data_IF_017750221098
#
_entry.id   IF_017750221098
#
_cell.length_a   1.000
_cell.length_b   1.000
_cell.length_c   1.000
_cell.angle_alpha   90.00
_cell.angle_beta   90.00
_cell.angle_gamma   90.00
#
_symmetry.space_group_name_H-M   'P 1'
#
loop_
_entity.id
_entity.type
_entity.pdbx_description
1 polymer ?
#
# COMPACT_ATOMS: atom_id res chain seq x y z
N UNK A 1 -47.05 54.29 44.73
CA UNK A 1 -47.27 52.37 45.14
C UNK A 1 -46.97 51.62 43.41
N UNK A 2 -46.07 50.80 43.23
CA UNK A 2 -44.82 50.72 42.87
C UNK A 2 -45.42 49.68 41.80
N UNK A 3 -45.20 50.28 40.27
CA UNK A 3 -44.97 48.82 39.34
C UNK A 3 -43.40 49.43 38.99
N UNK A 4 -43.31 47.81 38.66
CA UNK A 4 -42.08 47.44 37.40
C UNK A 4 -41.76 46.02 37.73
N UNK A 5 -42.33 44.84 37.04
CA UNK A 5 -42.24 44.69 35.57
C UNK A 5 -40.63 43.77 35.78
N UNK A 6 -41.27 42.45 35.33
CA UNK A 6 -39.81 41.31 35.70
C UNK A 6 -39.48 41.57 33.95
N UNK A 7 -38.51 41.67 34.29
CA UNK A 7 -36.91 41.40 33.22
C UNK A 7 -36.70 40.18 33.04
N UNK A 8 -37.27 39.09 32.44
CA UNK A 8 -36.38 37.74 32.51
C UNK A 8 -35.18 37.94 30.81
N UNK A 9 -33.94 37.34 31.20
CA UNK A 9 -33.16 37.49 30.78
C UNK A 9 -32.84 36.14 30.35
N UNK A 10 -33.15 35.76 28.61
CA UNK A 10 -32.83 34.57 27.81
C UNK A 10 -31.51 34.86 27.15
N UNK A 11 -30.56 34.35 27.85
CA UNK A 11 -29.42 33.94 27.10
C UNK A 11 -29.08 32.63 26.27
N UNK A 12 -29.27 33.36 25.15
CA UNK A 12 -28.91 32.61 23.88
C UNK A 12 -27.61 32.04 23.73
N UNK A 13 -26.94 31.16 24.60
CA UNK A 13 -25.46 30.69 24.30
C UNK A 13 -25.44 29.95 22.61
N UNK A 14 -25.52 30.70 21.52
CA UNK A 14 -24.72 29.75 20.21
C UNK A 14 -23.40 29.25 20.70
N UNK A 15 -23.56 27.78 20.54
CA UNK A 15 -22.01 26.55 20.99
C UNK A 15 -21.80 27.14 19.48
N UNK A 16 -20.86 28.01 19.05
CA UNK A 16 -20.21 28.12 17.87
C UNK A 16 -18.93 26.96 17.77
N UNK A 17 -19.19 25.53 17.81
CA UNK A 17 -18.11 24.09 17.72
C UNK A 17 -17.47 24.66 16.81
N UNK A 18 -16.09 25.38 16.97
CA UNK A 18 -15.04 25.66 16.38
C UNK A 18 -14.61 23.95 16.28
N UNK A 19 -14.56 23.50 14.87
CA UNK A 19 -13.93 22.06 14.49
C UNK A 19 -12.60 22.99 14.36
N UNK A 20 -12.03 21.73 15.29
CA UNK A 20 -10.50 22.06 15.35
C UNK A 20 -10.03 20.86 13.83
N UNK A 21 -9.62 21.17 13.08
CA UNK A 21 -8.85 21.09 11.81
C UNK A 21 -7.77 19.62 12.29
N UNK A 22 -7.56 18.66 11.67
CA UNK A 22 -6.99 17.42 12.17
C UNK A 22 -5.78 17.75 11.91
N UNK A 23 -4.61 18.05 13.13
CA UNK A 23 -3.44 17.84 12.94
C UNK A 23 -2.61 17.20 12.41
N UNK A 24 -3.50 16.01 11.93
CA UNK A 24 -2.41 14.55 11.44
C UNK A 24 -2.66 15.02 9.42
N UNK A 25 -0.96 14.79 9.27
CA UNK A 25 -0.88 14.03 7.52
C UNK A 25 -1.45 13.14 7.16
N UNK A 26 -2.37 13.08 6.22
CA UNK A 26 -2.59 11.73 5.40
C UNK A 26 -1.75 10.77 5.18
N UNK A 27 -0.41 10.87 5.24
CA UNK A 27 0.26 9.97 4.97
C UNK A 27 0.93 9.24 6.10
N UNK A 28 0.17 10.05 7.31
CA UNK A 28 0.48 9.59 9.17
C UNK A 28 -0.89 9.19 9.27
N UNK A 29 -1.79 8.93 8.97
CA UNK A 29 -2.92 8.77 9.13
C UNK A 29 -3.50 7.10 9.75
N UNK A 30 -2.18 6.46 9.36
CA UNK A 30 -2.56 5.10 9.88
C UNK A 30 -1.72 4.85 10.96
N UNK A 31 -0.79 5.86 11.33
CA UNK A 31 0.44 5.61 12.29
C UNK A 31 -0.44 6.59 13.78
N UNK A 32 -1.45 6.88 13.41
CA UNK A 32 -1.70 7.48 14.81
C UNK A 32 -1.84 6.15 15.77
N UNK A 33 -2.32 6.40 16.96
CA UNK A 33 -2.51 5.47 18.42
C UNK A 33 -3.98 5.10 18.20
N UNK A 34 -4.38 4.06 18.90
CA UNK A 34 -5.42 3.06 18.87
C UNK A 34 -6.41 4.16 19.25
N UNK A 35 -6.50 4.85 20.37
CA UNK A 35 -7.14 5.35 20.89
C UNK A 35 -7.39 6.44 19.98
N UNK A 36 -7.16 6.92 19.29
CA UNK A 36 -6.95 8.01 18.18
C UNK A 36 -8.17 7.69 16.97
N UNK A 37 -8.14 6.69 16.78
CA UNK A 37 -9.30 6.22 15.70
C UNK A 37 -11.03 5.97 16.18
N UNK A 38 -11.02 6.27 17.90
CA UNK A 38 -12.11 6.53 17.97
C UNK A 38 -12.47 8.28 18.53
N UNK A 39 -11.60 9.14 18.44
CA UNK A 39 -12.26 10.84 18.61
C UNK A 39 -13.04 11.01 17.32
N UNK A 40 -13.85 11.99 17.51
CA UNK A 40 -14.23 13.11 16.80
C UNK A 40 -13.44 12.97 15.37
N UNK A 41 -12.04 13.80 15.66
CA UNK A 41 -11.13 13.80 14.78
C UNK A 41 -10.93 12.83 13.92
N UNK A 42 -10.68 11.76 14.11
CA UNK A 42 -10.77 10.45 13.07
C UNK A 42 -12.19 10.46 12.45
N UNK A 43 -13.13 10.35 13.15
CA UNK A 43 -14.31 10.14 12.63
C UNK A 43 -14.62 11.32 11.75
N UNK A 44 -14.61 12.60 11.39
CA UNK A 44 -14.53 13.29 10.58
C UNK A 44 -13.40 12.75 9.33
N UNK A 45 -12.20 12.53 9.68
CA UNK A 45 -11.57 12.02 8.47
C UNK A 45 -12.05 10.52 7.58
N UNK A 46 -12.62 10.15 8.64
CA UNK A 46 -13.54 8.77 7.72
C UNK A 46 -14.47 9.16 7.67
N UNK A 47 -15.44 10.23 7.78
CA UNK A 47 -16.11 10.63 7.03
C UNK A 47 -16.12 11.56 5.73
N UNK A 48 -15.31 12.42 5.79
CA UNK A 48 -14.23 12.60 4.64
C UNK A 48 -13.63 11.71 3.28
N UNK A 49 -13.22 10.11 3.85
CA UNK A 49 -12.84 9.00 3.05
C UNK A 49 -14.09 8.83 2.21
N UNK A 50 -15.10 8.57 3.21
CA UNK A 50 -16.36 8.55 2.01
C UNK A 50 -17.00 8.59 0.73
N UNK A 51 -16.53 9.93 0.71
CA UNK A 51 -16.90 11.17 0.25
C UNK A 51 -16.33 10.62 -1.20
N UNK A 52 -14.73 9.94 -0.88
CA UNK A 52 -14.16 9.97 -2.31
C UNK A 52 -13.88 8.04 -2.96
N UNK A 53 -14.88 7.76 -2.07
CA UNK A 53 -15.05 6.19 -2.79
C UNK A 53 -15.94 6.15 -4.39
N UNK A 54 -15.20 5.41 -4.95
CA UNK A 54 -15.83 5.47 -6.35
C UNK A 54 -16.94 4.29 -6.66
N UNK A 55 -17.83 4.41 -7.67
CA UNK A 55 -18.86 3.21 -7.46
C UNK A 55 -18.49 1.76 -8.00
N UNK A 56 -16.85 1.44 -8.12
CA UNK A 56 -15.90 0.50 -8.27
C UNK A 56 -15.93 -0.20 -6.96
N UNK A 57 -15.99 0.66 -5.68
CA UNK A 57 -15.65 0.24 -4.73
C UNK A 57 -14.41 0.89 -4.08
N UNK A 58 -13.36 1.09 -5.53
CA UNK A 58 -12.01 1.50 -4.67
C UNK A 58 -11.95 3.21 -4.62
N UNK A 59 -10.82 3.65 -4.31
CA UNK A 59 -10.22 4.90 -3.63
C UNK A 59 -9.21 5.26 -5.15
N UNK A 60 -9.24 7.12 -5.46
CA UNK A 60 -8.69 7.62 -6.00
C UNK A 60 -7.04 7.47 -5.05
N UNK A 61 -5.88 8.23 -5.65
CA UNK A 61 -4.60 8.54 -5.29
C UNK A 61 -4.27 9.98 -5.18
N UNK A 62 -3.56 9.96 -4.40
CA UNK A 62 -2.94 11.41 -4.07
C UNK A 62 -3.99 12.49 -3.91
N UNK A 63 -4.85 12.16 -2.74
CA UNK A 63 -5.70 13.13 -2.34
C UNK A 63 -5.40 13.14 -0.45
N UNK A 64 -5.20 14.41 -0.44
CA UNK A 64 -5.67 14.64 1.40
C UNK A 64 -7.19 14.50 1.89
N UNK A 65 -7.22 13.61 2.40
CA UNK A 65 -9.00 13.43 2.85
C UNK A 65 -8.63 13.29 3.98
N UNK A 66 -7.62 14.23 4.73
CA UNK A 66 -7.82 14.92 6.17
C UNK A 66 -8.38 16.05 6.66
N UNK A 67 -8.90 16.84 5.00
CA UNK A 67 -9.78 17.82 4.92
C UNK A 67 -11.01 17.72 3.98
N UNK A 68 -12.13 18.14 4.30
CA UNK A 68 -13.58 17.48 3.52
C UNK A 68 -12.99 18.20 1.87
N UNK A 69 -13.37 17.64 0.78
CA UNK A 69 -13.20 18.49 -0.72
C UNK A 69 -14.10 19.57 -0.50
N UNK A 70 -13.91 20.84 -1.20
CA UNK A 70 -14.78 21.41 -1.60
C UNK A 70 -16.22 21.38 -2.18
N UNK A 71 -16.56 20.32 -3.21
CA UNK A 71 -17.59 19.40 -3.65
C UNK A 71 -17.62 18.49 -3.03
N UNK A 72 -18.67 18.17 -1.95
CA UNK A 72 -18.96 17.22 -1.27
C UNK A 72 -19.49 15.57 -1.94
N UNK A 73 -19.62 15.94 -3.40
CA UNK A 73 -19.94 15.40 -4.76
C UNK A 73 -19.16 15.08 -5.66
N UNK A 74 -17.93 14.47 -5.41
CA UNK A 74 -16.77 14.68 -6.49
C UNK A 74 -16.96 13.91 -7.53
N UNK A 75 -16.96 14.41 -9.02
CA UNK A 75 -17.51 13.13 -9.81
C UNK A 75 -16.98 12.04 -9.79
N UNK A 76 -17.51 11.08 -10.02
CA UNK A 76 -17.92 9.74 -10.41
C UNK A 76 -16.69 9.24 -11.17
N UNK A 77 -15.18 8.63 -11.23
CA UNK A 77 -14.04 8.66 -11.91
C UNK A 77 -13.54 7.24 -12.19
N UNK A 78 -13.41 6.93 -13.52
CA UNK A 78 -12.73 5.18 -13.36
C UNK A 78 -11.21 5.73 -13.06
N UNK A 79 -11.00 6.05 -11.64
CA UNK A 79 -9.53 6.02 -11.35
C UNK A 79 -9.20 5.25 -10.10
N UNK A 80 -10.19 4.57 -9.68
CA UNK A 80 -9.98 3.54 -8.47
C UNK A 80 -8.49 2.73 -8.87
N UNK A 81 -7.60 2.90 -7.56
CA UNK A 81 -5.96 2.48 -7.64
C UNK A 81 -5.30 1.88 -6.20
N UNK A 82 -4.84 1.19 -6.55
CA UNK A 82 -3.33 0.25 -5.40
C UNK A 82 -2.13 1.26 -5.15
N UNK A 83 -2.17 2.45 -6.25
CA UNK A 83 -0.84 2.86 -6.16
C UNK A 83 -0.74 4.03 -5.26
N UNK A 84 0.26 4.59 -4.63
CA UNK A 84 0.81 5.53 -3.27
C UNK A 84 -0.22 5.10 -1.95
N UNK A 85 -0.55 3.38 -1.56
CA UNK A 85 -1.27 3.46 -0.66
C UNK A 85 -2.87 3.39 -0.73
N UNK A 86 -3.27 4.07 -2.40
CA UNK A 86 -5.02 3.71 -1.97
C UNK A 86 -5.70 2.99 -2.00
N UNK A 87 -6.64 3.15 -1.86
CA UNK A 87 -7.21 2.04 -1.83
C UNK A 87 -7.45 1.42 -0.05
N UNK A 88 -6.21 0.82 -0.07
CA UNK A 88 -5.84 -0.02 1.13
C UNK A 88 -5.47 0.60 2.56
N UNK A 89 -5.53 2.09 2.40
CA UNK A 89 -5.55 3.05 3.49
C UNK A 89 -6.69 3.29 3.81
N UNK A 90 -7.40 3.81 2.77
CA UNK A 90 -8.76 4.02 3.16
C UNK A 90 -9.91 3.03 4.04
N UNK A 91 -9.42 1.62 3.67
CA UNK A 91 -9.98 0.63 4.11
C UNK A 91 -9.55 0.21 5.51
N UNK A 92 -8.46 0.47 6.16
CA UNK A 92 -7.26 0.16 7.29
C UNK A 92 -8.08 1.53 8.38
N UNK A 93 -8.29 2.91 7.28
CA UNK A 93 -8.68 4.05 8.33
C UNK A 93 -10.28 3.45 8.77
N UNK A 94 -11.11 3.23 7.56
CA UNK A 94 -12.58 2.97 8.18
C UNK A 94 -12.73 1.67 9.04
N UNK A 95 -11.99 1.16 8.90
CA UNK A 95 -12.40 -0.06 9.87
C UNK A 95 -11.46 -0.47 11.49
N UNK A 96 -10.35 0.67 11.10
CA UNK A 96 -10.38 1.06 12.85
C UNK A 96 -11.19 2.07 13.39
N UNK A 97 -11.79 3.27 12.46
CA UNK A 97 -12.60 4.24 13.52
C UNK A 97 -13.81 3.28 13.65
N UNK A 98 -14.43 2.10 12.47
CA UNK A 98 -15.66 1.63 12.95
C UNK A 98 -15.65 1.05 14.47
N UNK A 99 -14.56 0.95 15.27
CA UNK A 99 -13.99 0.20 16.23
C UNK A 99 -14.36 1.26 17.71
N UNK A 100 -14.29 2.26 17.24
CA UNK A 100 -15.09 3.60 18.33
C UNK A 100 -15.88 4.36 17.78
N UNK A 101 -16.55 3.85 16.77
CA UNK A 101 -17.82 5.04 16.25
C UNK A 101 -19.11 4.63 16.62
N UNK A 102 -20.15 5.58 17.18
CA UNK A 102 -20.95 5.03 17.02
C UNK A 102 -22.21 4.27 16.01
N UNK A 103 -23.15 3.64 16.55
CA UNK A 103 -23.48 2.65 15.95
C UNK A 103 -23.50 2.69 13.93
N UNK A 104 -24.16 4.11 14.07
CA UNK A 104 -24.48 4.17 12.84
C UNK A 104 -23.62 4.08 11.73
N UNK A 105 -22.70 5.29 12.40
CA UNK A 105 -21.52 5.52 11.69
C UNK A 105 -20.29 4.23 11.27
N UNK A 106 -20.18 3.49 12.41
CA UNK A 106 -19.83 2.52 12.27
C UNK A 106 -20.49 1.51 11.03
N UNK A 107 -21.52 1.18 11.22
CA UNK A 107 -21.98 0.68 10.09
C UNK A 107 -21.85 0.83 8.62
N UNK A 108 -21.84 2.23 8.44
CA UNK A 108 -21.43 3.10 7.20
C UNK A 108 -20.10 3.06 6.84
N UNK A 109 -19.29 3.19 8.36
CA UNK A 109 -17.49 3.05 7.93
C UNK A 109 -17.27 1.55 7.31
N UNK A 110 -18.22 0.12 8.16
CA UNK A 110 -17.81 -0.86 7.45
C UNK A 110 -18.42 -1.58 6.54
N UNK A 111 -19.44 -1.04 6.06
CA UNK A 111 -19.84 -0.85 4.54
C UNK A 111 -19.30 -0.75 3.90
N UNK A 112 -18.55 0.57 3.94
CA UNK A 112 -17.67 0.98 2.28
C UNK A 112 -16.53 0.10 2.34
N UNK A 113 -15.63 -0.13 3.85
CA UNK A 113 -14.51 -1.05 3.65
C UNK A 113 -14.53 -2.57 3.49
N UNK A 114 -16.06 -3.17 3.63
CA UNK A 114 -16.30 -4.14 2.57
C UNK A 114 -16.35 -3.92 0.72
N UNK A 115 -16.91 -2.50 0.36
CA UNK A 115 -17.20 -1.91 -0.70
C UNK A 115 -15.45 -2.26 -1.20
N UNK A 116 -14.43 -1.99 -0.63
CA UNK A 116 -13.12 -1.75 -0.83
C UNK A 116 -12.37 -3.29 -0.83
N UNK A 117 -12.73 -3.86 0.05
CA UNK A 117 -12.39 -5.41 0.06
C UNK A 117 -12.89 -6.03 -1.19
N UNK A 118 -14.26 -6.03 -1.12
CA UNK A 118 -14.60 -6.75 -2.60
C UNK A 118 -13.95 -6.12 -4.12
N UNK A 119 -13.66 -4.75 -4.04
CA UNK A 119 -12.79 -4.39 -5.26
C UNK A 119 -11.49 -4.73 -5.12
N UNK A 120 -10.74 -4.84 -4.37
CA UNK A 120 -9.38 -5.36 -4.15
C UNK A 120 -9.73 -7.27 -4.69
N UNK A 121 -10.76 -7.97 -4.38
CA UNK A 121 -10.69 -9.23 -4.71
C UNK A 121 -10.92 -9.40 -5.94
N UNK A 122 -11.80 -8.28 -6.30
CA UNK A 122 -12.44 -8.24 -8.01
C UNK A 122 -11.25 -8.22 -8.93
N UNK A 123 -10.07 -7.15 -8.40
CA UNK A 123 -9.27 -6.75 -9.33
C UNK A 123 -8.39 -7.67 -9.46
N UNK A 124 -8.50 -9.08 -8.82
CA UNK A 124 -7.06 -9.90 -9.10
C UNK A 124 -7.66 -10.47 -9.91
N UNK A 125 -6.34 -10.64 -11.36
CA UNK A 125 -6.23 -11.34 -12.26
C UNK A 125 -6.53 -13.33 -11.86
N UNK A 126 -6.81 -13.92 -12.87
CA UNK A 126 -6.70 -15.03 -12.27
C UNK A 126 -5.25 -15.92 -11.86
N UNK A 127 -4.59 -15.43 -12.23
CA UNK A 127 -3.01 -16.21 -11.73
C UNK A 127 -3.06 -15.79 -10.52
N UNK A 128 -3.55 -14.72 -9.96
CA UNK A 128 -3.13 -14.46 -8.33
C UNK A 128 -2.67 -12.78 -8.33
N UNK A 129 -2.20 -12.32 -9.49
CA UNK A 129 -1.86 -10.92 -9.40
C UNK A 129 -2.68 -9.71 -9.04
N UNK A 130 -1.76 -8.05 -8.99
CA UNK A 130 -3.03 -7.19 -8.96
C UNK A 130 -2.22 -6.49 -9.58
N UNK A 131 -3.13 -5.63 -10.68
CA UNK A 131 -3.23 -4.20 -11.12
C UNK A 131 -3.33 -2.94 -10.85
N UNK A 132 -2.25 -1.91 -11.11
CA UNK A 132 -2.19 -0.80 -10.20
C UNK A 132 -3.56 -0.17 -10.17
N UNK A 133 -3.86 -0.36 -11.50
CA UNK A 133 -5.60 0.76 -11.16
C UNK A 133 -6.56 -0.53 -12.09
N UNK A 134 -7.77 -0.52 -11.15
CA UNK A 134 -9.22 -1.29 -11.47
C UNK A 134 -9.91 -0.54 -11.62
N UNK A 135 -11.26 -0.27 -12.93
CA UNK A 135 -11.17 -1.15 -14.14
C UNK A 135 -9.87 -1.08 -14.98
N UNK A 136 -9.52 -2.14 -15.62
CA UNK A 136 -8.27 -2.02 -16.44
C UNK A 136 -7.61 -0.82 -17.27
N UNK A 137 -7.01 -0.29 -17.54
CA UNK A 137 -6.02 0.53 -18.61
C UNK A 137 -5.73 -0.08 -19.85
N UNK A 138 -5.15 0.76 -20.85
CA UNK A 138 -4.25 0.32 -21.39
C UNK A 138 -2.96 0.87 -22.00
N UNK A 139 -2.64 0.77 -20.76
CA UNK A 139 -0.83 1.15 -20.59
C UNK A 139 0.05 0.41 -19.35
N UNK A 140 1.03 0.94 -19.07
CA UNK A 140 2.18 -0.01 -17.97
C UNK A 140 0.88 -0.47 -16.35
N UNK A 141 -0.18 0.26 -16.23
CA UNK A 141 -0.64 0.02 -15.26
C UNK A 141 -1.63 -1.07 -15.05
N UNK A 142 -1.68 -1.89 -15.80
CA UNK A 142 -2.03 -3.24 -16.27
C UNK A 142 -1.07 -4.54 -15.52
N UNK A 143 0.17 -4.27 -15.58
CA UNK A 143 1.01 -5.11 -15.02
C UNK A 143 0.61 -5.67 -13.71
N UNK A 144 1.08 -6.66 -13.32
CA UNK A 144 1.45 -7.31 -11.95
C UNK A 144 2.35 -6.01 -11.06
N UNK A 145 1.45 -5.17 -10.39
CA UNK A 145 2.56 -4.15 -9.93
C UNK A 145 3.06 -4.29 -8.29
N UNK A 146 4.08 -4.29 -8.30
CA UNK A 146 4.82 -4.14 -6.85
C UNK A 146 5.27 -2.82 -6.35
N UNK A 147 5.60 -2.09 -7.31
CA UNK A 147 6.23 -0.80 -7.44
C UNK A 147 4.96 0.03 -5.87
N UNK A 148 5.77 0.48 -5.44
CA UNK A 148 4.89 1.47 -4.14
C UNK A 148 4.48 0.78 -3.24
N UNK A 149 4.84 -0.51 -2.86
CA UNK A 149 4.11 -1.54 -2.47
C UNK A 149 3.08 -2.09 -2.96
N UNK A 150 2.39 -1.56 -3.93
CA UNK A 150 1.06 -1.55 -4.10
C UNK A 150 0.08 -3.01 -3.90
N UNK A 151 0.84 -3.91 -4.54
CA UNK A 151 0.44 -5.40 -4.69
C UNK A 151 0.81 -5.87 -3.42
N UNK A 152 1.75 -5.43 -2.56
CA UNK A 152 1.94 -6.28 -1.45
C UNK A 152 0.97 -5.43 -0.31
N UNK A 153 0.58 -4.15 -0.17
CA UNK A 153 -0.32 -3.54 0.76
C UNK A 153 -1.54 -4.32 0.68
N UNK A 154 -1.88 -4.76 -0.36
CA UNK A 154 -3.02 -5.41 -0.76
C UNK A 154 -3.21 -6.76 -0.16
N UNK A 155 -2.19 -7.43 -0.09
CA UNK A 155 -1.79 -9.11 0.45
C UNK A 155 -2.03 -9.17 1.88
N UNK A 156 -0.79 -7.61 2.42
CA UNK A 156 -1.06 -7.48 3.79
C UNK A 156 -2.26 -7.65 4.38
N UNK A 157 -3.19 -6.43 3.85
CA UNK A 157 -4.47 -6.27 4.11
C UNK A 157 -5.91 -7.33 3.94
N UNK A 158 -5.36 -8.45 2.52
CA UNK A 158 -6.19 -9.50 2.44
C UNK A 158 -6.07 -11.05 4.01
N UNK A 159 -4.63 -10.77 3.96
CA UNK A 159 -3.94 -11.48 4.95
C UNK A 159 -4.53 -11.38 6.26
N UNK A 160 -4.37 -10.21 6.82
CA UNK A 160 -5.29 -9.35 8.03
C UNK A 160 -6.65 -10.04 7.06
N UNK A 161 -7.49 -9.60 6.89
CA UNK A 161 -8.89 -9.73 6.60
C UNK A 161 -9.14 -11.30 7.05
N UNK A 162 -8.40 -12.18 6.31
CA UNK A 162 -8.66 -13.62 5.90
C UNK A 162 -8.35 -14.12 7.91
N UNK A 163 -7.72 -13.84 8.69
CA UNK A 163 -7.50 -13.62 9.98
C UNK A 163 -8.79 -13.93 10.76
N UNK A 164 -9.63 -12.03 10.41
CA UNK A 164 -10.78 -12.18 11.42
C UNK A 164 -10.89 -11.39 12.65
N UNK A 165 -9.33 -11.10 12.42
CA UNK A 165 -8.97 -10.09 13.93
C UNK A 165 -9.11 -8.86 14.05
N UNK A 166 -9.62 -8.15 15.12
CA UNK A 166 -9.75 -6.87 15.11
C UNK A 166 -8.87 -5.96 13.81
N UNK A 167 -8.97 -4.88 13.27
CA UNK A 167 -9.90 -4.48 13.10
C UNK A 167 -11.14 -4.64 12.43
N UNK A 168 -10.91 -6.13 11.66
CA UNK A 168 -11.63 -6.76 10.30
C UNK A 168 -12.55 -7.74 11.36
N UNK A 169 -13.35 -7.38 12.39
CA UNK A 169 -14.23 -8.84 12.95
C UNK A 169 -15.69 -8.67 12.49
N UNK A 170 -15.74 -7.74 11.58
CA UNK A 170 -17.17 -7.56 10.94
C UNK A 170 -17.07 -8.42 9.83
N UNK A 171 -15.96 -8.43 9.04
CA UNK A 171 -15.70 -9.54 7.85
C UNK A 171 -16.56 -10.86 8.00
N UNK A 172 -17.44 -11.14 7.43
CA UNK A 172 -17.97 -12.26 6.88
C UNK A 172 -16.91 -13.64 6.44
N UNK A 173 -17.26 -14.25 6.56
CA UNK A 173 -16.39 -15.57 6.32
C UNK A 173 -16.20 -15.53 4.69
N UNK A 174 -17.51 -15.72 4.22
CA UNK A 174 -17.12 -15.90 2.47
C UNK A 174 -15.95 -15.04 2.07
N UNK A 175 -15.89 -13.44 2.18
CA UNK A 175 -15.42 -12.79 1.98
C UNK A 175 -13.56 -13.05 2.62
N UNK A 176 -13.86 -14.06 3.86
CA UNK A 176 -12.50 -14.39 4.57
C UNK A 176 -12.23 -15.40 3.74
N UNK A 177 -12.91 -16.05 3.39
CA UNK A 177 -12.18 -17.23 2.47
C UNK A 177 -11.43 -17.00 1.22
N UNK A 178 -12.36 -15.97 0.19
CA UNK A 178 -12.13 -15.48 -0.81
C UNK A 178 -10.47 -14.81 -0.35
N UNK A 179 -10.30 -13.90 0.60
CA UNK A 179 -9.09 -12.97 0.76
C UNK A 179 -8.15 -14.04 1.28
N UNK A 180 -8.33 -15.33 2.10
CA UNK A 180 -7.10 -16.03 1.94
C UNK A 180 -6.79 -16.85 0.47
N UNK A 181 -7.72 -17.49 -0.49
CA UNK A 181 -7.47 -18.02 -1.44
C UNK A 181 -6.90 -17.24 -2.06
N UNK A 182 -7.16 -15.42 -2.43
CA UNK A 182 -6.24 -14.40 -3.12
C UNK A 182 -5.21 -14.56 -2.70
N UNK A 183 -4.64 -14.13 -1.27
CA UNK A 183 -3.26 -14.30 -0.95
C UNK A 183 -2.80 -15.66 -1.45
N UNK A 184 -3.32 -16.52 -1.28
CA UNK A 184 -2.59 -18.08 -1.75
C UNK A 184 -2.14 -17.89 -3.37
N UNK A 185 -2.77 -17.19 -3.99
CA UNK A 185 -2.58 -17.00 -5.20
C UNK A 185 -1.44 -15.80 -5.34
N UNK A 186 -1.80 -15.02 -5.16
CA UNK A 186 -0.68 -13.78 -5.01
C UNK A 186 0.86 -14.36 -4.44
N UNK A 187 0.67 -15.45 -3.57
CA UNK A 187 2.13 -16.05 -3.23
C UNK A 187 2.08 -16.78 -3.95
N UNK A 188 1.86 -17.55 -4.88
CA UNK A 188 2.22 -18.13 -6.46
C UNK A 188 2.72 -17.11 -7.07
N UNK A 189 2.17 -15.94 -7.31
CA UNK A 189 2.89 -15.38 -8.77
C UNK A 189 3.84 -14.30 -7.82
N UNK A 190 4.39 -14.63 -6.69
CA UNK A 190 5.35 -13.71 -6.37
C UNK A 190 6.70 -14.94 -6.32
N UNK A 191 6.40 -16.28 -5.97
CA UNK A 191 7.66 -17.38 -6.40
C UNK A 191 7.64 -17.42 -7.87
N UNK A 192 6.66 -17.54 -8.93
CA UNK A 192 6.96 -17.49 -10.43
C UNK A 192 7.69 -16.17 -10.70
N UNK A 193 7.29 -15.02 -10.40
CA UNK A 193 8.00 -13.94 -10.76
C UNK A 193 9.55 -13.58 -10.51
N UNK A 194 9.76 -14.25 -9.28
CA UNK A 194 11.34 -14.02 -8.89
C UNK A 194 12.42 -14.19 -10.44
N UNK A 195 12.71 -13.33 -10.17
CA UNK A 195 13.67 -12.99 -11.64
C UNK A 195 14.83 -13.89 -11.28
N UNK A 196 15.24 -14.98 -12.31
CA UNK A 196 16.64 -15.97 -12.24
C UNK A 196 17.73 -15.24 -13.30
N UNK A 197 18.40 -14.82 -12.97
CA UNK A 197 19.98 -14.54 -13.98
C UNK A 197 20.59 -15.60 -14.08
N UNK A 198 21.36 -16.83 -14.53
CA UNK A 198 21.81 -17.97 -15.42
C UNK A 198 21.68 -19.03 -14.33
N UNK A 199 20.35 -18.99 -14.16
CA UNK A 199 19.70 -20.11 -13.67
C UNK A 199 19.63 -19.57 -11.79
N UNK A 200 20.52 -18.42 -11.09
CA UNK A 200 20.52 -18.37 -9.48
C UNK A 200 18.92 -17.31 -9.81
N UNK A 201 18.54 -17.67 -8.66
CA UNK A 201 16.96 -16.54 -8.24
C UNK A 201 17.89 -15.68 -7.49
N UNK A 202 17.02 -14.61 -7.63
CA UNK A 202 17.63 -12.95 -7.38
C UNK A 202 16.24 -12.20 -6.46
N UNK A 203 15.86 -11.00 -6.94
CA UNK A 203 14.99 -10.19 -6.71
C UNK A 203 13.55 -9.97 -7.43
N UNK A 204 12.57 -9.06 -7.39
CA UNK A 204 11.63 -8.51 -8.57
C UNK A 204 11.98 -7.53 -9.04
N UNK A 205 11.34 -7.31 -10.25
CA UNK A 205 11.27 -6.05 -10.91
C UNK A 205 10.04 -5.08 -10.10
N UNK A 206 10.26 -4.10 -10.59
CA UNK A 206 8.64 -3.09 -9.58
C UNK A 206 7.54 -3.64 -10.26
N UNK A 207 7.42 -3.77 -11.93
CA UNK A 207 6.31 -4.53 -12.16
C UNK A 207 6.56 -6.10 -13.10
N UNK A 208 5.59 -6.87 -13.46
CA UNK A 208 5.55 -8.11 -13.86
C UNK A 208 4.82 -7.86 -14.98
N UNK A 209 4.50 -8.67 -16.09
CA UNK A 209 3.44 -8.69 -17.20
C UNK A 209 2.44 -10.08 -16.83
N UNK A 210 1.51 -9.50 -16.63
CA UNK A 210 0.36 -10.26 -16.10
C UNK A 210 -0.57 -11.62 -16.59
N UNK A 211 0.14 -11.90 -17.92
CA UNK A 211 0.28 -12.94 -18.38
C UNK A 211 1.56 -13.91 -18.29
N UNK A 212 2.68 -13.58 -18.96
CA UNK A 212 4.01 -14.27 -18.62
C UNK A 212 4.69 -14.15 -17.47
N UNK A 213 4.41 -12.74 -16.71
CA UNK A 213 4.93 -12.62 -14.95
C UNK A 213 6.45 -12.00 -15.65
N UNK A 214 7.21 -12.16 -16.68
CA UNK A 214 8.24 -11.71 -17.19
C UNK A 214 8.48 -10.17 -16.46
N UNK A 215 9.41 -9.11 -16.37
CA UNK A 215 9.32 -7.92 -15.51
C UNK A 215 9.41 -7.24 -16.91
N UNK A 216 8.64 -6.15 -16.77
CA UNK A 216 8.32 -5.28 -17.05
C UNK A 216 8.67 -3.41 -16.93
N UNK A 217 8.99 -2.64 -17.73
CA UNK A 217 8.97 -1.05 -17.94
C UNK A 217 7.69 -0.48 -17.46
N UNK A 218 8.12 0.42 -16.84
CA UNK A 218 6.51 1.47 -16.76
C UNK A 218 6.83 2.81 -17.13
N UNK A 219 6.86 3.69 -16.31
CA UNK A 219 7.17 4.70 -17.13
C UNK A 219 8.15 4.84 -17.95
N UNK A 220 8.46 5.99 -18.66
CA UNK A 220 9.89 6.10 -19.57
C UNK A 220 11.23 5.97 -19.01
N UNK A 221 11.08 6.41 -17.37
CA UNK A 221 12.57 6.48 -16.70
C UNK A 221 12.62 4.91 -15.83
N UNK A 222 11.29 4.03 -16.14
CA UNK A 222 11.37 2.60 -15.04
C UNK A 222 11.60 1.89 -16.05
N UNK A 223 12.70 1.16 -16.32
CA UNK A 223 13.63 0.01 -16.68
C UNK A 223 12.87 -1.30 -16.44
N UNK A 224 12.80 -2.22 -17.01
CA UNK A 224 12.44 -3.53 -16.38
C UNK A 224 13.95 -3.79 -16.25
N UNK A 225 14.32 -4.27 -14.39
CA UNK A 225 15.09 -4.30 -13.92
C UNK A 225 14.95 -4.79 -12.04
N UNK A 226 15.91 -5.24 -11.56
CA UNK A 226 15.60 -5.58 -10.19
C UNK A 226 15.22 -4.45 -9.66
N UNK A 227 14.45 -4.34 -8.98
CA UNK A 227 14.53 -3.11 -7.84
C UNK A 227 14.83 -3.94 -6.27
N UNK A 228 15.89 -3.03 -5.68
CA UNK A 228 15.95 -2.81 -4.42
C UNK A 228 15.62 -2.81 -3.14
N UNK A 229 14.22 -1.68 -3.77
CA UNK A 229 13.35 -0.85 -2.60
C UNK A 229 12.16 -1.75 -2.42
N UNK A 230 11.41 -2.67 -3.92
CA UNK A 230 10.76 -3.48 -3.98
C UNK A 230 10.42 -4.54 -3.81
N UNK A 231 11.35 -5.23 -3.83
CA UNK A 231 11.41 -6.78 -3.27
C UNK A 231 11.63 -6.72 -1.59
N UNK A 232 11.73 -5.40 -0.80
CA UNK A 232 11.49 -5.55 0.56
C UNK A 232 10.35 -5.99 1.23
N UNK A 233 9.74 -5.62 0.76
CA UNK A 233 7.94 -5.90 0.85
C UNK A 233 7.75 -7.21 0.86
N UNK A 234 8.14 -7.90 -0.39
CA UNK A 234 7.59 -9.03 -0.90
C UNK A 234 8.47 -10.20 -0.06
N UNK A 235 9.61 -9.98 0.57
CA UNK A 235 10.81 -10.62 1.04
C UNK A 235 9.82 -10.71 2.52
N UNK A 236 9.56 -9.63 3.30
CA UNK A 236 8.98 -9.30 4.47
C UNK A 236 7.49 -10.34 4.18
N UNK A 237 6.85 -10.50 3.84
CA UNK A 237 5.97 -11.08 3.22
C UNK A 237 5.57 -12.68 3.12
N UNK A 238 6.37 -13.63 2.30
CA UNK A 238 7.02 -14.46 2.25
C UNK A 238 7.85 -14.81 3.46
N UNK A 239 8.53 -14.12 4.66
CA UNK A 239 8.94 -14.67 6.40
C UNK A 239 7.59 -15.07 6.81
N UNK A 240 6.09 -14.44 7.03
CA UNK A 240 4.90 -14.48 7.38
C UNK A 240 4.94 -15.53 6.98
N UNK A 241 4.77 -16.76 6.08
CA UNK A 241 4.20 -17.67 5.31
C UNK A 241 5.29 -18.95 6.21
N UNK A 242 4.50 -20.13 6.27
CA UNK A 242 4.90 -21.21 6.09
C UNK A 242 6.30 -21.17 5.38
N UNK A 243 7.18 -22.26 6.26
CA UNK A 243 8.58 -22.10 5.53
C UNK A 243 8.94 -23.34 4.35
N UNK A 244 8.14 -23.37 3.61
CA UNK A 244 8.35 -24.67 2.67
C UNK A 244 9.76 -24.28 1.68
N UNK A 245 10.18 -25.27 1.13
CA UNK A 245 11.15 -25.31 0.69
C UNK A 245 11.67 -23.92 -0.58
N UNK A 246 10.17 -24.05 -1.42
CA UNK A 246 10.09 -22.78 -2.39
C UNK A 246 10.55 -21.43 -1.55
N UNK A 247 10.00 -21.26 -0.23
CA UNK A 247 9.32 -19.62 -0.04
C UNK A 247 10.99 -19.69 0.89
N UNK A 248 11.72 -20.77 1.10
CA UNK A 248 12.71 -20.54 2.04
C UNK A 248 13.96 -19.94 0.99
N UNK A 249 13.71 -20.49 -0.32
CA UNK A 249 14.92 -20.09 -1.41
C UNK A 249 14.53 -19.52 -1.87
N UNK A 250 13.26 -18.56 -2.04
CA UNK A 250 13.37 -17.62 -2.16
C UNK A 250 13.35 -16.36 -1.68
N UNK A 251 13.33 -16.64 -0.61
CA UNK A 251 13.74 -15.58 0.69
C UNK A 251 15.32 -15.33 0.78
N UNK A 252 16.02 -16.57 0.69
CA UNK A 252 17.47 -16.85 0.73
C UNK A 252 17.96 -16.47 -0.42
N UNK A 253 17.86 -16.60 -1.38
CA UNK A 253 18.31 -15.80 -2.51
C UNK A 253 18.20 -14.40 -3.24
N UNK A 254 16.93 -13.85 -2.25
CA UNK A 254 17.13 -12.15 -2.44
C UNK A 254 17.61 -11.67 -1.34
N UNK A 255 17.82 -11.88 -0.16
CA UNK A 255 18.21 -11.53 0.93
C UNK A 255 19.87 -11.29 0.25
N UNK A 256 20.71 -13.12 -0.07
CA UNK A 256 21.75 -12.92 -0.52
C UNK A 256 21.96 -11.64 -1.88
N UNK A 257 21.35 -11.52 -2.68
CA UNK A 257 21.10 -10.87 -3.70
C UNK A 257 21.42 -9.50 -2.71
N UNK A 258 20.19 -9.17 -2.14
CA UNK A 258 20.08 -7.60 -1.67
C UNK A 258 21.90 -7.36 -0.96
N UNK A 259 22.56 -8.55 -0.09
CA UNK A 259 23.93 -8.39 0.27
C UNK A 259 24.51 -8.08 -0.43
N UNK A 260 24.96 -8.62 -1.53
CA UNK A 260 25.82 -8.48 -2.71
C UNK A 260 25.59 -7.20 -3.77
N UNK A 261 24.76 -6.26 -3.92
CA UNK A 261 24.38 -5.05 -4.22
C UNK A 261 24.01 -4.42 -3.29
N UNK A 262 24.71 -4.34 -2.24
CA UNK A 262 24.88 -2.97 -1.45
C UNK A 262 26.09 -1.72 -1.59
N UNK A 263 25.58 -0.95 -1.75
CA UNK A 263 26.90 -0.13 -2.20
C UNK A 263 27.92 0.27 -0.83
N UNK A 264 28.88 0.83 -1.36
CA UNK A 264 29.87 0.95 -0.39
C UNK A 264 29.25 1.93 1.04
N UNK A 265 28.55 2.78 0.65
CA UNK A 265 27.85 3.98 1.51
C UNK A 265 27.14 3.00 2.59
N UNK A 266 26.91 2.12 1.90
CA UNK A 266 25.53 1.10 2.70
C UNK A 266 24.32 1.48 2.52
N UNK A 267 23.96 2.17 1.50
CA UNK A 267 22.66 2.09 0.73
C UNK A 267 22.49 1.14 -0.21
N UNK A 268 21.26 0.79 -0.98
CA UNK A 268 20.56 0.25 -2.11
C UNK A 268 20.41 1.17 -3.47
N UNK A 269 20.66 0.85 -4.04
CA UNK A 269 20.30 1.98 -5.10
C UNK A 269 18.35 1.31 -5.89
N UNK A 270 17.74 2.07 -6.55
CA UNK A 270 16.23 1.63 -6.55
C UNK A 270 15.99 0.28 -7.83
N UNK A 271 17.20 0.96 -8.49
CA UNK A 271 16.79 -0.80 -10.01
C UNK A 271 18.50 -0.99 -10.29
N UNK A 272 18.31 -1.67 -10.99
CA UNK A 272 19.70 -3.15 -11.14
C UNK A 272 19.58 -3.35 -12.15
N UNK A 273 20.16 -3.31 -13.19
CA UNK A 273 20.33 -3.83 -14.75
C UNK A 273 20.49 -5.63 -14.77
N UNK A 274 19.86 -6.06 -15.05
CA UNK A 274 20.29 -7.49 -15.33
C UNK A 274 21.29 -8.34 -15.83
N UNK A 275 21.77 -9.05 -15.35
CA UNK A 275 23.28 -9.85 -15.47
C UNK A 275 24.22 -9.22 -14.75
N UNK A 276 24.07 -7.86 -14.78
CA UNK A 276 25.75 -6.79 -14.18
C UNK A 276 25.07 -6.81 -12.52
N UNK A 277 24.06 -6.31 -12.20
CA UNK A 277 24.17 -5.51 -11.16
C UNK A 277 24.08 -4.06 -10.64
N UNK A 278 24.37 -3.95 -11.94
CA UNK A 278 25.09 -2.10 -12.16
C UNK A 278 23.60 -1.54 -11.88
N UNK A 279 23.76 0.03 -10.51
CA UNK A 279 22.20 0.52 -10.86
C UNK A 279 22.40 1.30 -11.67
N UNK A 280 21.08 1.36 -11.85
CA UNK A 280 20.83 2.25 -13.55
C UNK A 280 20.18 3.19 -12.90
N UNK A 281 19.97 4.43 -13.60
CA UNK A 281 19.49 5.45 -13.55
C UNK A 281 19.06 6.32 -15.35
N UNK A 282 17.82 7.01 -15.21
CA UNK A 282 16.97 7.52 -16.82
C UNK A 282 16.29 8.33 -16.37
N UNK A 283 16.10 8.98 -17.45
CA UNK A 283 15.13 10.54 -17.58
C UNK A 283 13.90 10.60 -18.14
N UNK A 284 13.64 11.68 -18.56
CA UNK A 284 12.81 11.72 -18.96
C UNK A 284 12.75 10.83 -20.94
N UNK A 285 14.05 10.96 -21.32
CA UNK A 285 14.65 10.68 -22.49
C UNK A 285 14.33 8.94 -23.03
N UNK A 286 14.14 8.27 -21.59
CA UNK A 286 14.20 6.72 -21.74
C UNK A 286 15.50 6.30 -21.59
N UNK A 287 16.97 6.90 -21.60
CA UNK A 287 18.25 6.22 -22.05
C UNK A 287 18.94 5.70 -20.96
N UNK A 288 19.24 4.36 -20.29
CA UNK A 288 19.86 3.96 -19.20
C UNK A 288 21.08 4.84 -19.35
N UNK A 289 21.63 5.20 -17.86
CA UNK A 289 22.93 5.65 -17.58
C UNK A 289 23.43 4.65 -16.18
N UNK A 290 24.84 5.12 -15.69
CA UNK A 290 25.32 4.50 -14.58
C UNK A 290 25.89 5.44 -13.83
N UNK A 291 25.33 6.43 -13.88
CA UNK A 291 25.90 7.87 -12.64
C UNK A 291 24.40 8.58 -12.69
N UNK A 292 24.03 8.74 -11.73
CA UNK A 292 22.95 10.04 -10.63
C UNK A 292 23.12 11.32 -11.53
N UNK A 293 24.30 11.68 -11.90
CA UNK A 293 24.61 13.28 -12.43
C UNK A 293 24.22 13.64 -14.11
N UNK A 294 24.18 12.27 -14.68
CA UNK A 294 23.81 12.13 -16.16
C UNK A 294 22.80 12.17 -16.38
N UNK A 295 21.62 12.60 -15.33
CA UNK A 295 20.07 12.45 -16.15
C UNK A 295 19.77 14.37 -15.49
N UNK A 296 18.90 14.25 -15.90
CA UNK A 296 18.49 15.71 -15.61
C UNK A 296 17.91 16.14 -13.87
N UNK A 297 18.43 16.81 -13.30
CA UNK A 297 18.38 17.60 -12.38
C UNK A 297 17.22 17.32 -11.42
N UNK A 298 15.51 17.76 -11.99
CA UNK A 298 14.28 17.30 -11.37
C UNK A 298 13.98 16.27 -11.28
N UNK A 299 14.99 15.52 -12.29
CA UNK A 299 14.75 13.62 -11.66
C UNK A 299 15.60 12.68 -10.57
N UNK A 300 16.89 13.79 -10.47
CA UNK A 300 17.84 13.28 -9.66
C UNK A 300 17.63 13.96 -7.98
N UNK A 301 15.98 15.28 -8.28
CA UNK A 301 15.77 15.64 -6.76
C UNK A 301 14.33 14.53 -6.51
N UNK A 302 13.53 14.65 -8.07
CA UNK A 302 12.31 14.31 -7.34
C UNK A 302 11.95 12.86 -7.44
N UNK A 303 12.96 12.01 -7.44
CA UNK A 303 12.84 10.78 -6.96
C UNK A 303 14.09 10.22 -6.91
N UNK A 304 13.19 9.37 -5.87
CA UNK A 304 14.28 7.96 -4.67
C UNK A 304 15.18 7.08 -5.42
N UNK A 305 16.17 7.57 -6.02
CA UNK A 305 17.27 6.38 -6.73
C UNK A 305 17.92 5.86 -5.85
N UNK A 306 18.24 6.77 -4.63
CA UNK A 306 19.13 5.42 -3.59
C UNK A 306 18.37 5.31 -1.95
N UNK A 307 18.46 4.72 -1.08
CA UNK A 307 17.95 4.32 -0.18
C UNK A 307 17.99 3.55 0.91
N UNK A 308 18.06 3.47 2.15
CA UNK A 308 18.01 2.08 2.92
C UNK A 308 17.02 1.47 2.94
N UNK A 309 15.93 0.90 2.35
CA UNK A 309 15.23 0.01 2.56
C UNK A 309 15.24 -1.30 2.80
N UNK A 310 16.28 -2.18 2.17
CA UNK A 310 16.36 -3.00 2.90
C UNK A 310 17.73 -3.61 4.18
N UNK A 311 18.09 -2.30 4.55
CA UNK A 311 18.88 -2.68 5.87
C UNK A 311 18.29 -3.36 7.04
N UNK A 312 16.94 -2.74 7.44
CA UNK A 312 16.28 -3.86 8.61
C UNK A 312 16.29 -5.07 7.96
N UNK A 313 15.76 -5.08 6.88
CA UNK A 313 15.40 -6.74 6.39
C UNK A 313 16.62 -7.75 6.87
N UNK A 314 17.24 -6.71 5.90
CA UNK A 314 18.95 -7.99 5.77
C UNK A 314 19.66 -8.11 7.09
N UNK A 315 19.90 -7.08 7.88
CA UNK A 315 20.39 -7.01 9.44
C UNK A 315 19.58 -7.59 10.60
N UNK A 316 18.38 -7.18 10.77
CA UNK A 316 17.59 -7.69 11.89
C UNK A 316 16.97 -9.11 11.84
N UNK A 317 15.78 -8.47 10.76
CA UNK A 317 14.36 -9.13 10.42
C UNK A 317 15.24 -10.92 9.33
N UNK A 318 15.87 -10.65 8.63
CA UNK A 318 15.89 -12.13 8.09
C UNK A 318 16.78 -13.01 8.95
N UNK A 319 18.03 -12.59 9.43
CA UNK A 319 18.50 -12.94 10.79
C UNK A 319 17.73 -13.95 12.32
N UNK A 320 16.64 -12.98 12.23
CA UNK A 320 15.94 -13.70 13.18
C UNK A 320 14.81 -14.34 12.32
N UNK A 321 14.43 -14.33 11.78
CA UNK A 321 13.36 -15.98 10.69
C UNK A 321 14.37 -17.10 10.16
N UNK A 322 15.68 -16.64 10.00
CA UNK A 322 16.33 -18.04 9.89
C UNK A 322 16.73 -18.70 11.53
N UNK A 323 16.93 -17.84 12.63
CA UNK A 323 17.02 -18.66 13.67
C UNK A 323 15.74 -19.49 14.15
N UNK A 324 14.75 -19.38 13.10
CA UNK A 324 13.32 -20.13 13.91
C UNK A 324 12.94 -21.11 13.04
N UNK A 325 13.73 -21.17 11.87
CA UNK A 325 13.35 -22.05 11.06
C UNK A 325 13.16 -23.71 11.41
N UNK A 326 12.66 -24.59 11.62
CA UNK A 326 13.01 -25.90 11.80
C UNK A 326 14.03 -26.37 11.31
N UNK A 327 14.73 -27.47 12.21
CA UNK A 327 15.90 -28.09 11.14
C UNK A 327 17.23 -27.28 11.37
N UNK A 328 17.22 -26.50 12.08
CA UNK A 328 19.18 -26.07 12.62
C UNK A 328 19.27 -26.81 13.43
#
# INVERSE_FOLDING_TARGET
MTRRAFIAVICFFAAVCAHAQSTVRWKDVLEQSEGWYSTTAAHVVADTVLLYQRPSGGWPKDIDMTAPPADRTPPARPDATIDNGATTTQIRLLARAASGAPAAAAHTYTAAALRGIDYLLEAQYPNGGWPQFFPLRKDYSRYVTFNDDAMMNVMFLLDEVSAGDAPFTFVDEQRRDRARAAVAKGVSVILKSQVRIDGTLTAWCAQHDEITLAPRPARTFEHASLSGNESVAIVRFLMTRPPTPAIVAAVDAAVAWLRRVRLPDGRWARFYEFGTNRPIFSGRDSVVRYKLEEIEQERQEGYAWYGTWPRTLVEKMYPAWKSRLPGK
#
